data_IF_159380575303
#
_entry.id   IF_159380575303
#
_cell.length_a   1.000
_cell.length_b   1.000
_cell.length_c   1.000
_cell.angle_alpha   90.00
_cell.angle_beta   90.00
_cell.angle_gamma   90.00
#
_symmetry.space_group_name_H-M   'P 1'
#
loop_
_entity.id
_entity.type
_entity.pdbx_description
1 polymer ?
#
# COMPACT_ATOMS: atom_id res chain seq x y z
N UNK A 1 9.31 20.71 24.97
CA UNK A 1 8.56 21.08 24.39
C UNK A 1 6.84 21.06 24.97
N UNK A 2 6.21 21.89 24.90
CA UNK A 2 4.33 22.28 25.33
C UNK A 2 3.50 21.42 24.15
N UNK A 3 2.89 20.50 24.48
CA UNK A 3 1.52 19.48 24.09
C UNK A 3 0.31 20.47 24.61
N UNK A 4 -0.30 20.87 24.02
CA UNK A 4 -1.84 21.42 24.43
C UNK A 4 -2.79 20.79 23.86
N UNK A 5 -3.31 20.23 25.05
CA UNK A 5 -4.36 18.83 24.53
C UNK A 5 -6.20 19.49 24.36
N UNK A 6 -6.42 19.73 23.27
CA UNK A 6 -8.01 20.22 23.18
C UNK A 6 -8.86 19.12 22.93
N UNK A 7 -9.34 18.69 24.76
CA UNK A 7 -10.32 17.76 24.62
C UNK A 7 -11.42 17.98 25.27
N UNK A 8 -12.85 17.65 24.68
CA UNK A 8 -13.73 17.45 25.94
C UNK A 8 -13.31 16.09 27.44
N UNK A 9 -12.41 14.89 27.13
CA UNK A 9 -12.32 14.12 27.99
C UNK A 9 -10.66 14.57 28.73
N UNK A 10 -10.35 15.42 28.97
CA UNK A 10 -8.83 15.54 29.43
C UNK A 10 -8.35 14.53 30.64
N UNK A 11 -9.07 13.82 31.47
CA UNK A 11 -8.60 12.70 32.22
C UNK A 11 -8.61 11.57 31.89
N UNK A 12 -8.72 11.57 29.93
CA UNK A 12 -8.24 10.31 29.49
C UNK A 12 -6.77 10.13 29.56
N UNK A 13 -5.95 11.56 28.92
CA UNK A 13 -4.60 11.61 29.14
C UNK A 13 -4.01 11.61 30.57
N UNK A 14 -4.72 11.17 31.67
CA UNK A 14 -3.50 11.40 33.18
C UNK A 14 -3.19 9.50 32.95
N UNK A 15 -3.57 8.70 32.70
CA UNK A 15 -2.80 7.72 33.22
C UNK A 15 -1.48 7.46 32.33
N UNK A 16 -1.98 7.49 31.00
CA UNK A 16 -0.75 7.29 30.11
C UNK A 16 0.61 7.75 30.30
N UNK A 17 0.04 9.41 30.26
CA UNK A 17 1.43 10.51 30.61
C UNK A 17 1.70 10.61 31.70
N UNK A 18 1.22 10.23 32.86
CA UNK A 18 1.78 9.66 34.36
C UNK A 18 2.45 8.59 34.78
N UNK A 19 3.18 7.51 33.35
CA UNK A 19 3.84 6.68 33.68
C UNK A 19 4.86 6.67 33.02
N UNK A 20 5.48 5.50 32.93
CA UNK A 20 6.69 5.57 32.34
C UNK A 20 8.04 6.32 31.80
N UNK A 21 8.32 6.38 30.54
CA UNK A 21 9.35 7.32 30.69
C UNK A 21 8.69 9.05 30.08
N UNK A 22 7.48 8.51 29.92
CA UNK A 22 6.81 10.33 29.57
C UNK A 22 6.93 11.14 31.02
N UNK A 23 6.37 10.06 31.94
CA UNK A 23 6.52 10.93 33.30
C UNK A 23 8.17 11.44 33.79
N UNK A 24 9.27 10.56 33.60
CA UNK A 24 10.48 11.39 33.59
C UNK A 24 10.67 12.31 33.36
N UNK A 25 10.38 12.13 31.62
CA UNK A 25 10.33 13.67 31.13
C UNK A 25 9.81 14.56 31.14
N UNK A 26 8.48 14.38 31.94
CA UNK A 26 8.02 15.70 32.65
C UNK A 26 8.54 16.26 33.64
N UNK A 27 8.92 15.02 34.58
CA UNK A 27 9.74 15.67 35.52
C UNK A 27 10.87 16.35 35.73
N UNK A 28 12.00 16.24 34.13
CA UNK A 28 13.18 16.66 34.14
C UNK A 28 12.43 18.03 32.79
N UNK A 29 11.47 18.16 32.92
CA UNK A 29 10.76 19.29 31.74
C UNK A 29 11.24 19.28 30.44
N UNK A 30 11.49 18.25 29.94
CA UNK A 30 11.50 17.80 28.83
C UNK A 30 9.91 18.30 27.85
N UNK A 31 8.97 17.91 28.31
CA UNK A 31 7.55 17.61 27.67
C UNK A 31 6.82 17.84 28.90
N UNK A 32 5.87 19.42 28.61
CA UNK A 32 4.72 19.69 29.37
C UNK A 32 3.46 19.05 28.53
N UNK A 33 2.57 19.48 29.52
CA UNK A 33 1.08 19.47 28.75
C UNK A 33 0.25 20.40 29.55
N UNK A 34 -0.47 20.39 28.46
CA UNK A 34 -1.52 21.52 29.01
C UNK A 34 -2.83 21.13 28.78
N UNK A 35 -3.79 20.77 28.98
CA UNK A 35 -5.24 20.55 29.11
C UNK A 35 -6.06 21.44 28.82
N UNK A 36 -6.70 21.31 27.43
CA UNK A 36 -7.66 21.88 27.30
C UNK A 36 -9.28 21.32 27.24
N UNK A 37 -9.93 21.78 28.21
CA UNK A 37 -11.39 20.97 28.06
C UNK A 37 -12.17 22.13 28.09
N UNK A 38 -12.64 21.66 26.77
CA UNK A 38 -13.86 22.35 25.86
C UNK A 38 -14.90 22.85 26.62
N UNK A 39 -15.61 21.65 27.53
CA UNK A 39 -16.97 22.08 27.91
C UNK A 39 -16.40 22.86 29.35
N UNK A 40 -15.31 23.72 29.84
CA UNK A 40 -15.45 24.79 30.21
C UNK A 40 -15.84 26.36 29.32
N UNK A 41 -15.92 25.95 28.08
CA UNK A 41 -16.28 27.05 27.32
C UNK A 41 -17.75 27.35 27.11
N UNK A 42 -18.39 26.06 27.49
CA UNK A 42 -19.83 25.82 27.21
C UNK A 42 -20.32 27.00 28.44
N UNK A 43 -21.78 27.77 27.74
CA UNK A 43 -22.20 28.69 28.42
C UNK A 43 -23.49 28.37 29.13
N UNK A 44 -24.17 27.07 28.53
CA UNK A 44 -25.47 26.45 29.76
C UNK A 44 -24.50 25.69 30.85
N UNK A 45 -25.59 25.49 31.58
CA UNK A 45 -25.69 24.95 32.92
C UNK A 45 -25.29 23.30 32.87
N UNK A 46 -25.81 22.66 31.43
CA UNK A 46 -24.88 21.40 30.93
C UNK A 46 -24.22 20.96 30.53
N UNK A 47 -23.15 22.12 30.33
CA UNK A 47 -21.69 22.19 29.95
C UNK A 47 -21.91 21.54 28.50
N UNK A 48 -23.03 22.02 27.61
CA UNK A 48 -23.41 21.41 26.15
C UNK A 48 -22.27 21.49 25.10
N UNK A 49 -21.56 20.89 24.86
CA UNK A 49 -20.72 20.92 23.73
C UNK A 49 -20.58 20.51 22.45
N UNK A 50 -21.55 19.74 21.94
CA UNK A 50 -22.26 19.16 21.26
C UNK A 50 -23.54 19.52 20.41
N UNK A 51 -23.94 19.63 18.87
CA UNK A 51 -25.56 19.90 18.50
C UNK A 51 -25.62 18.43 17.46
N UNK A 52 -26.39 18.91 16.81
CA UNK A 52 -27.12 18.27 15.44
C UNK A 52 -26.39 18.78 14.48
N UNK A 53 -26.29 17.95 13.42
CA UNK A 53 -25.09 18.42 12.22
C UNK A 53 -26.68 18.94 11.18
N UNK A 54 -26.58 20.00 10.48
CA UNK A 54 -27.53 20.14 9.48
C UNK A 54 -27.43 19.38 8.63
N UNK A 55 -27.98 19.61 7.95
CA UNK A 55 -28.47 18.37 6.61
C UNK A 55 -29.62 16.97 7.20
N UNK A 56 -29.46 16.76 8.66
CA UNK A 56 -29.87 15.86 8.73
C UNK A 56 -28.70 14.73 8.90
N UNK A 57 -28.91 13.67 9.46
CA UNK A 57 -28.46 12.59 9.73
C UNK A 57 -28.53 11.61 11.04
N UNK A 58 -27.54 10.27 11.31
CA UNK A 58 -27.45 10.48 13.01
C UNK A 58 -25.94 11.32 13.59
N UNK A 59 -26.00 11.19 14.91
CA UNK A 59 -24.97 11.83 15.98
C UNK A 59 -25.10 13.19 16.04
N UNK A 60 -23.94 13.41 16.67
CA UNK A 60 -23.84 14.97 17.45
C UNK A 60 -22.53 15.36 16.55
N UNK A 61 -22.21 16.67 16.71
CA UNK A 61 -20.53 17.64 16.28
C UNK A 61 -20.49 17.98 17.14
N UNK A 62 -18.83 18.31 17.69
CA UNK A 62 -18.80 19.46 18.57
C UNK A 62 -19.07 20.69 18.09
N UNK A 63 -19.71 21.38 18.78
CA UNK A 63 -20.14 23.04 18.51
C UNK A 63 -18.74 23.93 17.80
N UNK A 64 -18.92 24.92 17.14
CA UNK A 64 -17.48 25.94 17.05
C UNK A 64 -17.92 26.74 17.70
N UNK A 65 -18.89 27.37 18.53
CA UNK A 65 -18.22 28.05 19.37
C UNK A 65 -17.57 28.17 20.66
N UNK A 66 -17.66 27.08 21.24
CA UNK A 66 -16.79 26.32 22.45
C UNK A 66 -15.38 25.94 22.21
N UNK A 67 -15.13 25.18 20.74
CA UNK A 67 -13.89 25.02 20.36
C UNK A 67 -13.12 26.22 19.69
N UNK A 68 -14.03 27.05 19.34
CA UNK A 68 -13.12 28.49 19.23
C UNK A 68 -12.65 29.37 20.58
N UNK A 69 -13.53 29.38 21.35
CA UNK A 69 -13.30 29.66 22.85
C UNK A 69 -11.73 28.95 23.32
N UNK A 70 -12.37 27.68 23.42
CA UNK A 70 -10.68 26.62 24.02
C UNK A 70 -9.85 26.79 22.83
N UNK A 71 -9.80 27.27 21.47
CA UNK A 71 -8.24 27.31 20.82
C UNK A 71 -7.65 28.82 21.26
N UNK A 72 -8.49 29.86 21.09
CA UNK A 72 -8.46 30.94 21.76
C UNK A 72 -7.75 31.28 23.10
N UNK A 73 -8.16 30.27 24.11
CA UNK A 73 -7.27 30.45 25.57
C UNK A 73 -5.91 29.81 25.53
N UNK A 74 -5.62 29.15 24.15
CA UNK A 74 -3.88 29.38 24.32
C UNK A 74 -3.25 30.03 23.49
N UNK A 75 -2.66 30.76 24.42
CA UNK A 75 -1.51 31.86 24.00
C UNK A 75 -0.42 31.62 22.77
N UNK A 76 0.26 30.55 22.54
CA UNK A 76 0.92 29.95 21.62
C UNK A 76 0.96 28.35 21.51
N UNK A 77 -0.47 28.49 20.37
CA UNK A 77 -0.70 27.24 20.01
C UNK A 77 0.33 26.68 19.63
N UNK A 78 1.39 26.79 18.75
CA UNK A 78 2.14 26.50 17.88
C UNK A 78 2.09 25.91 16.76
N UNK A 79 1.77 24.56 16.44
CA UNK A 79 1.70 23.79 15.24
C UNK A 79 0.31 22.96 15.30
N UNK A 80 -0.70 23.71 15.09
CA UNK A 80 -2.31 22.70 15.17
C UNK A 80 -2.34 21.94 14.56
N UNK A 81 -2.72 20.81 15.30
CA UNK A 81 -3.38 19.32 14.42
C UNK A 81 -4.48 18.77 14.99
N UNK A 82 -5.09 18.45 13.85
CA UNK A 82 -6.62 17.75 14.54
C UNK A 82 -6.60 16.39 14.20
N UNK A 83 -6.78 15.42 15.03
CA UNK A 83 -6.76 13.69 14.68
C UNK A 83 -8.24 13.45 14.05
N UNK A 84 -7.50 12.93 13.08
CA UNK A 84 -9.19 12.67 12.07
C UNK A 84 -8.15 11.62 11.17
N UNK A 85 -9.46 10.72 10.73
CA UNK A 85 -9.13 9.72 9.62
C UNK A 85 -8.82 10.59 8.21
N UNK A 86 -9.50 11.82 8.05
CA UNK A 86 -9.07 12.64 6.76
C UNK A 86 -8.08 12.86 6.46
N UNK A 87 -6.98 12.85 7.72
CA UNK A 87 -5.76 13.29 7.79
C UNK A 87 -4.50 12.45 7.02
N UNK A 88 -3.46 12.84 6.74
CA UNK A 88 -2.42 12.19 6.29
C UNK A 88 -2.22 11.42 7.50
N UNK A 89 -1.59 9.90 6.98
CA UNK A 89 -1.25 9.02 8.25
C UNK A 89 0.38 9.48 8.49
N UNK A 90 -0.01 9.26 10.04
CA UNK A 90 1.08 9.91 10.49
C UNK A 90 2.47 8.73 10.34
N UNK A 91 3.18 9.41 10.50
CA UNK A 91 4.65 8.39 9.97
C UNK A 91 5.78 9.12 10.77
N UNK A 92 7.02 8.05 11.10
CA UNK A 92 8.20 8.82 11.72
C UNK A 92 8.85 9.60 10.89
N UNK A 93 8.83 9.95 9.96
CA UNK A 93 9.36 11.37 9.35
C UNK A 93 8.14 12.59 9.90
N UNK A 94 7.64 12.41 10.10
CA UNK A 94 6.37 13.36 10.80
C UNK A 94 6.77 13.36 12.16
N UNK A 95 6.71 12.52 12.62
CA UNK A 95 7.29 12.52 13.84
C UNK A 95 8.79 13.59 14.45
N UNK A 96 9.37 13.03 13.51
CA UNK A 96 10.86 13.63 13.75
C UNK A 96 10.87 15.19 13.26
N UNK A 97 9.77 15.68 12.16
CA UNK A 97 9.79 16.79 12.14
C UNK A 97 9.18 17.58 13.32
N UNK A 98 7.39 16.88 14.14
CA UNK A 98 7.10 17.76 15.03
C UNK A 98 8.11 17.69 16.20
N UNK A 99 9.30 16.60 16.95
CA UNK A 99 9.83 16.95 17.98
C UNK A 99 10.73 18.01 17.89
N UNK A 100 10.98 18.75 16.67
CA UNK A 100 11.98 20.38 16.46
C UNK A 100 10.79 21.18 16.89
N UNK A 101 9.59 20.93 17.27
CA UNK A 101 8.45 22.04 17.83
C UNK A 101 8.66 22.18 19.06
N UNK A 102 8.36 23.97 19.67
CA UNK A 102 8.66 24.34 20.84
C UNK A 102 7.18 23.80 21.48
N UNK A 103 6.10 24.00 20.73
CA UNK A 103 5.07 23.78 21.15
C UNK A 103 3.49 23.27 20.07
N UNK A 104 3.15 22.26 20.32
CA UNK A 104 1.82 21.49 19.41
C UNK A 104 0.67 21.56 19.91
N UNK A 105 -0.02 21.60 19.04
CA UNK A 105 -1.39 21.94 19.84
C UNK A 105 -2.31 20.54 19.15
N UNK A 106 -3.08 19.67 20.08
CA UNK A 106 -3.38 18.30 19.94
C UNK A 106 -4.96 18.21 19.85
N UNK A 107 -6.12 18.79 18.43
CA UNK A 107 -7.19 18.87 18.88
C UNK A 107 -7.89 17.65 18.88
N UNK A 108 -9.12 17.43 19.91
CA UNK A 108 -9.43 15.45 19.72
C UNK A 108 -11.10 15.62 19.61
N UNK A 109 -10.99 15.43 18.29
CA UNK A 109 -12.71 15.12 18.03
C UNK A 109 -13.22 14.09 18.57
N UNK A 110 -14.71 14.21 19.16
CA UNK A 110 -15.45 13.30 19.07
C UNK A 110 -17.09 13.03 18.64
N UNK A 111 -17.85 12.03 18.73
CA UNK A 111 -19.00 12.16 18.31
C UNK A 111 -19.05 11.86 16.08
N UNK A 112 -19.74 12.60 15.44
CA UNK A 112 -19.44 12.49 13.98
C UNK A 112 -17.97 13.45 13.57
N UNK A 113 -17.58 14.26 14.72
CA UNK A 113 -16.67 15.53 14.50
C UNK A 113 -16.59 16.60 15.54
N UNK A 114 -16.04 17.41 14.57
CA UNK A 114 -16.16 18.86 14.66
C UNK A 114 -16.88 19.71 13.16
N UNK A 115 -17.32 20.80 13.96
CA UNK A 115 -17.91 21.76 12.90
C UNK A 115 -16.44 22.06 11.71
N UNK A 116 -16.74 21.82 10.73
CA UNK A 116 -15.53 21.73 9.39
C UNK A 116 -14.82 23.54 9.46
N UNK A 117 -16.32 24.37 10.24
CA UNK A 117 -15.80 25.96 9.90
C UNK A 117 -14.65 26.27 10.53
N UNK A 118 -14.12 25.19 11.56
CA UNK A 118 -12.77 25.37 12.12
C UNK A 118 -11.59 25.42 11.67
N UNK A 119 -12.05 24.63 10.29
CA UNK A 119 -10.70 24.72 9.54
C UNK A 119 -10.64 25.95 9.06
N UNK A 120 -11.71 26.64 8.37
CA UNK A 120 -11.80 27.82 8.15
C UNK A 120 -10.90 29.20 8.54
N UNK A 121 -11.13 28.69 10.24
CA UNK A 121 -10.47 30.13 11.25
C UNK A 121 -9.22 29.41 11.58
N UNK A 122 -8.20 28.45 11.40
CA UNK A 122 -6.93 28.09 12.01
C UNK A 122 -6.71 27.36 11.28
N UNK A 123 -5.17 27.46 10.85
CA UNK A 123 -4.47 26.69 10.17
C UNK A 123 -4.24 25.24 10.91
N UNK A 124 -5.20 24.52 10.61
CA UNK A 124 -4.98 22.63 11.33
C UNK A 124 -4.62 22.03 10.29
N UNK A 125 -3.47 21.38 10.76
CA UNK A 125 -3.31 20.01 10.09
C UNK A 125 -3.69 18.71 10.54
N UNK A 126 -4.51 18.19 9.05
CA UNK A 126 -5.43 16.94 9.63
C UNK A 126 -4.68 16.03 9.47
N UNK A 127 -4.38 14.82 10.85
CA UNK A 127 -3.70 13.76 10.79
C UNK A 127 -4.10 12.34 11.14
N UNK A 128 -4.07 11.48 10.30
CA UNK A 128 -4.87 9.99 10.63
C UNK A 128 -3.47 9.11 11.29
N UNK A 129 -3.87 8.28 12.30
CA UNK A 129 -3.23 7.25 13.15
C UNK A 129 -3.28 5.66 12.62
N UNK A 130 -3.94 5.73 11.21
CA UNK A 130 -4.42 5.06 9.98
C UNK A 130 -5.73 4.56 9.86
N UNK A 131 -6.00 3.42 9.17
CA UNK A 131 -7.08 3.54 8.16
C UNK A 131 -8.39 2.64 8.96
N UNK A 132 -8.86 3.29 10.31
CA UNK A 132 -9.62 2.48 11.09
C UNK A 132 -10.34 4.11 11.60
N UNK A 133 -10.86 3.40 12.24
CA UNK A 133 -12.12 4.55 13.15
C UNK A 133 -12.11 3.97 14.21
N UNK A 134 -11.87 5.33 15.31
CA UNK A 134 -11.82 5.04 16.96
C UNK A 134 -13.03 6.28 17.04
N UNK A 135 -13.41 5.74 18.42
CA UNK A 135 -14.61 6.76 19.38
C UNK A 135 -13.93 7.94 19.21
N UNK A 136 -12.87 8.74 19.11
CA UNK A 136 -12.74 10.17 19.73
C UNK A 136 -10.86 10.03 18.74
N UNK A 137 -10.44 11.57 19.32
CA UNK A 137 -8.80 11.67 18.78
C UNK A 137 -8.13 11.25 19.97
N UNK A 138 -8.53 11.24 21.07
CA UNK A 138 -7.57 10.91 22.20
C UNK A 138 -6.63 9.92 22.53
N UNK A 139 -6.87 8.99 22.10
CA UNK A 139 -5.93 7.76 21.72
C UNK A 139 -5.13 8.10 20.21
N UNK A 140 -5.41 8.77 19.10
CA UNK A 140 -4.55 9.31 18.34
C UNK A 140 -3.63 10.24 18.73
N UNK A 141 -3.92 11.21 19.86
CA UNK A 141 -3.05 12.19 19.96
C UNK A 141 -2.17 11.68 21.25
N UNK A 142 -2.56 10.51 21.96
CA UNK A 142 -1.46 10.05 22.45
C UNK A 142 -0.38 8.87 21.85
N UNK A 143 -0.90 8.46 20.59
CA UNK A 143 0.26 7.49 19.87
C UNK A 143 1.14 8.82 18.97
N UNK A 144 0.79 9.80 18.98
CA UNK A 144 1.27 10.87 18.63
C UNK A 144 2.34 11.32 19.15
N UNK A 145 1.97 11.81 20.30
CA UNK A 145 2.92 12.21 21.49
C UNK A 145 3.57 11.52 22.00
N UNK A 146 3.71 9.66 22.04
CA UNK A 146 4.57 9.27 22.11
C UNK A 146 5.59 8.61 21.12
N UNK A 147 5.24 9.08 19.82
CA UNK A 147 6.19 9.08 18.82
C UNK A 147 6.68 10.08 18.97
N UNK A 148 6.82 10.76 19.12
CA UNK A 148 7.09 12.56 19.17
C UNK A 148 8.45 12.65 20.35
N UNK A 149 7.50 12.75 21.41
CA UNK A 149 8.40 13.06 22.47
C UNK A 149 9.41 11.76 23.11
N UNK A 150 9.50 10.72 22.56
CA UNK A 150 10.37 10.24 22.78
C UNK A 150 12.31 10.27 21.52
N UNK A 151 11.71 11.31 20.69
CA UNK A 151 12.39 11.80 19.91
C UNK A 151 13.12 12.93 20.09
N UNK A 152 12.93 13.52 21.36
CA UNK A 152 13.22 14.75 21.70
C UNK A 152 14.35 14.50 22.95
N UNK A 153 16.04 15.32 22.48
CA UNK A 153 17.23 15.22 23.13
C UNK A 153 16.62 14.93 24.52
N UNK A 154 17.71 13.61 25.13
CA UNK A 154 17.34 13.87 26.83
C UNK A 154 16.29 12.93 26.88
N UNK A 155 15.61 12.56 26.01
CA UNK A 155 14.47 11.26 26.73
C UNK A 155 14.64 10.19 27.02
N UNK A 156 15.41 9.66 25.33
CA UNK A 156 15.51 8.24 25.57
C UNK A 156 17.49 8.68 26.24
N UNK A 157 18.03 7.85 27.34
CA UNK A 157 19.08 7.84 28.12
C UNK A 157 19.98 7.88 27.39
N UNK A 158 20.17 7.16 25.82
CA UNK A 158 21.38 7.27 25.02
C UNK A 158 20.87 7.55 23.92
N UNK A 159 21.65 8.26 22.95
CA UNK A 159 20.91 9.22 21.67
C UNK A 159 21.04 8.21 20.93
N UNK A 160 21.76 7.36 20.74
CA UNK A 160 22.04 6.03 19.66
C UNK A 160 20.84 5.34 19.00
N UNK A 161 20.10 5.16 20.46
CA UNK A 161 19.14 4.35 20.18
C UNK A 161 17.61 4.24 18.98
N UNK A 162 17.95 6.13 18.88
CA UNK A 162 16.97 6.61 17.75
C UNK A 162 17.25 6.49 16.55
N UNK A 163 18.45 5.92 16.39
CA UNK A 163 19.01 5.78 14.89
C UNK A 163 18.59 4.12 14.26
N UNK A 164 18.48 3.09 14.89
CA UNK A 164 18.77 1.94 14.29
C UNK A 164 16.99 1.33 14.26
N UNK A 165 16.31 2.35 14.54
CA UNK A 165 14.30 1.73 14.93
C UNK A 165 14.15 1.50 13.91
N UNK A 166 12.78 0.51 13.50
CA UNK A 166 12.16 0.57 12.42
C UNK A 166 11.20 1.44 12.25
N UNK A 167 11.60 2.01 10.43
CA UNK A 167 11.43 2.68 9.99
C UNK A 167 12.16 4.21 9.88
N UNK A 168 12.96 4.24 10.60
CA UNK A 168 14.43 5.07 10.33
C UNK A 168 15.29 5.23 9.41
N UNK A 169 15.21 4.17 8.69
CA UNK A 169 16.14 4.23 7.79
C UNK A 169 14.84 3.20 6.06
N UNK A 170 13.57 3.51 6.46
CA UNK A 170 12.64 2.97 5.68
C UNK A 170 12.59 1.47 5.90
N UNK A 171 13.68 0.41 6.92
CA UNK A 171 13.27 -1.28 7.11
C UNK A 171 12.37 -0.99 8.17
N UNK A 172 12.46 -2.40 8.87
CA UNK A 172 12.44 -3.00 10.52
C UNK A 172 13.69 -3.22 10.96
N UNK A 173 13.51 -3.49 12.16
CA UNK A 173 14.33 -3.72 13.02
C UNK A 173 15.04 -5.13 12.75
N UNK A 174 16.34 -4.98 13.35
CA UNK A 174 16.60 -6.91 13.50
C UNK A 174 15.88 -7.32 14.94
N UNK A 175 15.80 -8.52 15.06
CA UNK A 175 15.21 -9.36 15.90
C UNK A 175 16.17 -9.30 17.33
N UNK A 176 15.76 -8.89 18.69
CA UNK A 176 16.31 -8.61 20.06
C UNK A 176 16.77 -9.45 21.01
N UNK A 177 17.72 -10.28 21.70
CA UNK A 177 17.95 -11.00 22.11
C UNK A 177 18.49 -10.50 23.43
N UNK A 178 18.24 -11.36 24.74
CA UNK A 178 18.76 -11.26 26.09
C UNK A 178 18.77 -12.57 27.00
N UNK A 179 19.39 -12.45 27.78
CA UNK A 179 19.76 -13.71 28.64
C UNK A 179 19.04 -14.11 29.69
N UNK A 180 18.94 -15.60 29.32
CA UNK A 180 19.24 -16.37 29.04
C UNK A 180 20.13 -16.57 27.74
N UNK A 181 20.99 -17.11 27.67
CA UNK A 181 21.96 -18.12 26.57
C UNK A 181 21.20 -18.84 25.35
N UNK A 182 20.58 -19.80 26.30
CA UNK A 182 19.72 -20.94 26.14
C UNK A 182 18.05 -20.74 26.83
N UNK A 183 17.23 -20.81 26.24
CA UNK A 183 15.87 -20.52 27.14
C UNK A 183 15.32 -22.11 26.09
N UNK A 184 15.46 -23.38 26.86
CA UNK A 184 14.70 -24.30 26.73
C UNK A 184 14.97 -25.25 25.19
N UNK A 185 16.75 -25.17 24.49
CA UNK A 185 16.69 -25.20 23.50
C UNK A 185 17.20 -24.33 22.21
N UNK A 186 16.19 -22.91 22.66
CA UNK A 186 16.29 -21.82 21.86
C UNK A 186 17.45 -21.24 22.76
N UNK A 187 18.54 -21.14 21.66
CA UNK A 187 19.73 -20.33 21.62
C UNK A 187 20.00 -19.38 20.81
N UNK A 188 20.48 -17.92 21.95
CA UNK A 188 21.13 -16.49 21.03
C UNK A 188 21.85 -17.08 19.58
N UNK A 189 21.73 -16.24 18.84
CA UNK A 189 22.43 -16.41 17.50
C UNK A 189 24.36 -16.67 17.96
N UNK A 190 24.84 -17.34 17.51
CA UNK A 190 26.71 -17.55 17.82
C UNK A 190 27.06 -16.14 17.52
N UNK A 191 26.73 -15.10 16.43
CA UNK A 191 27.21 -14.34 16.35
C UNK A 191 27.22 -13.49 17.13
N UNK A 192 26.64 -13.38 18.06
CA UNK A 192 25.91 -12.26 19.01
C UNK A 192 26.07 -12.32 20.30
N UNK A 193 27.09 -13.41 20.47
CA UNK A 193 27.80 -14.32 21.77
C UNK A 193 29.22 -13.79 21.63
N UNK A 194 29.66 -13.10 20.73
CA UNK A 194 30.75 -12.76 20.10
C UNK A 194 31.32 -11.52 20.48
N UNK A 195 32.02 -10.54 20.42
CA UNK A 195 32.54 -9.52 20.33
C UNK A 195 32.70 -9.19 19.00
N UNK A 196 32.63 -9.64 18.02
CA UNK A 196 33.10 -8.60 16.62
C UNK A 196 31.40 -8.17 16.07
N UNK A 197 32.15 -6.57 16.49
CA UNK A 197 31.34 -5.33 16.43
C UNK A 197 30.69 -5.61 14.36
N UNK A 198 31.67 -5.86 14.13
CA UNK A 198 31.53 -5.93 12.33
C UNK A 198 30.82 -6.48 12.07
N UNK A 199 30.71 -8.03 12.64
CA UNK A 199 29.82 -9.49 12.05
C UNK A 199 28.85 -9.17 12.68
N UNK A 200 28.50 -8.06 13.98
CA UNK A 200 27.17 -8.04 14.54
C UNK A 200 26.56 -7.11 13.68
N UNK A 201 26.78 -6.08 13.10
CA UNK A 201 26.46 -5.22 12.27
C UNK A 201 25.44 -5.57 11.22
N UNK A 202 26.91 -6.64 10.81
CA UNK A 202 26.39 -7.41 8.96
C UNK A 202 25.42 -8.42 9.18
N UNK A 203 25.23 -8.55 10.66
CA UNK A 203 23.67 -10.33 10.92
C UNK A 203 22.33 -9.28 11.10
N UNK A 204 22.79 -8.27 11.84
CA UNK A 204 21.87 -6.91 11.81
C UNK A 204 20.85 -6.26 10.67
N UNK A 205 21.95 -5.75 10.08
CA UNK A 205 21.78 -5.38 8.83
C UNK A 205 20.80 -6.83 8.15
N UNK A 206 20.88 -7.84 7.93
CA UNK A 206 20.58 -8.47 7.09
C UNK A 206 19.31 -9.39 7.55
N UNK A 207 19.21 -8.97 9.22
CA UNK A 207 18.06 -9.61 9.76
C UNK A 207 16.93 -8.33 9.49
N UNK A 208 17.31 -7.36 9.48
CA UNK A 208 16.80 -6.04 8.96
C UNK A 208 15.56 -5.86 7.89
N UNK A 209 16.49 -6.45 6.65
CA UNK A 209 16.07 -6.63 5.27
C UNK A 209 15.27 -8.09 5.43
N UNK A 210 15.68 -8.83 6.12
CA UNK A 210 14.78 -10.11 5.93
C UNK A 210 13.58 -9.90 6.64
N UNK A 211 13.27 -9.21 7.99
CA UNK A 211 12.29 -8.62 8.83
C UNK A 211 11.35 -7.88 7.51
N UNK A 212 11.93 -7.11 6.75
CA UNK A 212 11.46 -5.96 6.16
C UNK A 212 10.65 -6.57 4.76
N UNK A 213 11.18 -7.28 4.20
CA UNK A 213 11.11 -8.41 2.95
C UNK A 213 9.75 -9.50 3.02
N UNK A 214 9.59 -10.26 4.70
CA UNK A 214 9.00 -11.14 4.95
C UNK A 214 7.65 -9.95 5.72
N UNK A 215 7.86 -9.22 6.01
CA UNK A 215 6.51 -9.25 6.75
C UNK A 215 6.05 -7.42 6.51
N UNK A 216 7.19 -6.74 5.25
CA UNK A 216 6.55 -5.27 5.15
C UNK A 216 6.97 -5.33 3.95
N UNK A 217 7.04 -5.79 2.97
CA UNK A 217 7.53 -5.79 1.34
C UNK A 217 6.83 -4.47 1.21
N UNK A 218 5.99 -3.81 1.35
CA UNK A 218 5.72 -2.43 0.59
C UNK A 218 5.87 -1.36 1.43
N UNK A 219 6.89 -1.25 2.33
CA UNK A 219 8.05 -0.18 2.84
C UNK A 219 9.59 -0.08 2.14
N UNK A 220 9.99 -0.87 1.60
CA UNK A 220 10.69 -1.55 0.79
C UNK A 220 11.41 -0.49 -0.58
N UNK A 221 10.25 -0.49 -0.91
CA UNK A 221 10.44 0.71 -2.20
C UNK A 221 11.19 2.24 -1.62
N UNK A 222 10.71 2.47 -0.68
CA UNK A 222 10.59 3.66 0.13
C UNK A 222 12.23 3.78 1.15
N UNK A 223 13.20 2.42 1.01
CA UNK A 223 14.22 1.96 1.47
C UNK A 223 15.70 2.53 0.91
N UNK A 224 16.47 2.98 1.39
CA UNK A 224 17.82 3.54 1.36
C UNK A 224 18.50 2.10 0.86
N UNK A 225 19.06 1.55 0.70
CA UNK A 225 19.16 0.14 -0.19
C UNK A 225 20.57 0.19 -1.09
N UNK A 226 21.30 -0.04 -0.17
CA UNK A 226 23.32 -0.80 -1.12
C UNK A 226 23.11 -1.76 -1.96
N UNK A 227 24.38 -1.84 -2.92
CA UNK A 227 24.04 -2.81 -3.78
C UNK A 227 24.43 -4.23 -2.86
N UNK A 228 24.90 -3.75 -1.85
CA UNK A 228 25.20 -5.42 -1.01
C UNK A 228 23.80 -5.76 -0.35
N UNK A 229 22.78 -4.97 0.25
CA UNK A 229 21.67 -5.46 0.43
C UNK A 229 20.85 -5.72 -0.68
N UNK A 230 20.80 -5.09 -1.80
CA UNK A 230 19.74 -5.55 -2.77
C UNK A 230 20.66 -7.36 -3.17
N UNK A 231 22.13 -6.96 -3.63
CA UNK A 231 22.19 -8.48 -4.02
C UNK A 231 21.88 -9.39 -2.55
N UNK A 232 21.83 -9.25 -1.29
CA UNK A 232 21.51 -10.21 -0.36
C UNK A 232 19.36 -10.36 -0.25
N UNK A 233 19.13 -9.31 -0.74
CA UNK A 233 17.78 -9.42 -1.21
C UNK A 233 17.13 -10.41 -2.04
N UNK A 234 18.23 -10.28 -3.17
CA UNK A 234 18.30 -11.00 -4.18
C UNK A 234 18.28 -12.68 -3.88
N UNK A 235 19.34 -13.49 -3.21
CA UNK A 235 19.29 -14.45 -2.44
C UNK A 235 18.19 -15.28 -1.31
N UNK A 236 17.16 -14.31 -1.52
CA UNK A 236 15.96 -14.55 -0.18
C UNK A 236 15.18 -14.87 -1.16
N UNK A 237 14.67 -15.97 -0.36
CA UNK A 237 13.14 -16.84 -1.11
C UNK A 237 11.99 -15.86 -0.64
N UNK A 238 10.81 -15.34 -1.80
CA UNK A 238 9.80 -14.62 -1.54
C UNK A 238 8.90 -15.14 -2.14
N UNK A 239 7.33 -14.96 -1.75
CA UNK A 239 6.55 -14.74 -2.66
C UNK A 239 6.67 -14.23 -3.90
N UNK A 240 5.96 -14.54 -4.95
CA UNK A 240 6.61 -14.06 -6.28
C UNK A 240 4.80 -14.26 -7.03
N UNK A 241 3.68 -13.35 -6.88
CA UNK A 241 2.84 -12.79 -7.10
C UNK A 241 2.66 -13.02 -8.43
N UNK A 242 3.44 -12.59 -9.00
CA UNK A 242 3.45 -13.14 -10.80
C UNK A 242 3.61 -14.47 -11.46
N UNK A 243 3.78 -15.50 -10.66
CA UNK A 243 3.56 -16.58 -10.69
C UNK A 243 2.42 -17.37 -11.02
N UNK A 244 1.22 -16.76 -10.27
CA UNK A 244 0.05 -16.89 -10.13
C UNK A 244 -0.89 -16.28 -11.49
N UNK A 245 0.00 -14.71 -12.02
CA UNK A 245 -0.28 -14.37 -12.57
C UNK A 245 -0.43 -14.52 -14.69
N UNK A 246 -1.66 -14.99 -14.87
CA UNK A 246 -1.73 -15.57 -16.48
C UNK A 246 -2.27 -14.17 -17.42
N UNK A 247 -1.73 -13.63 -18.22
CA UNK A 247 -2.25 -12.40 -19.51
C UNK A 247 -2.50 -13.57 -20.25
N UNK A 248 -4.09 -12.47 -20.85
CA UNK A 248 -4.28 -13.46 -22.27
C UNK A 248 -4.46 -12.23 -23.21
N UNK A 249 -4.25 -12.13 -24.58
CA UNK A 249 -3.89 -11.07 -25.45
C UNK A 249 -5.17 -11.52 -26.21
N UNK A 250 -6.59 -11.14 -26.25
CA UNK A 250 -8.03 -11.38 -27.13
C UNK A 250 -7.70 -10.63 -27.70
N UNK A 251 -7.81 -11.53 -29.58
CA UNK A 251 -7.72 -11.00 -30.92
C UNK A 251 -8.80 -11.22 -31.32
N UNK A 252 -9.87 -12.20 -30.94
CA UNK A 252 -10.89 -12.05 -30.99
C UNK A 252 -11.96 -13.16 -29.72
N UNK A 253 -13.11 -12.56 -29.66
CA UNK A 253 -13.72 -12.09 -30.28
C UNK A 253 -14.00 -10.68 -29.04
N UNK A 254 -13.39 -8.81 -30.00
CA UNK A 254 -13.32 -7.94 -29.59
C UNK A 254 -14.04 -7.06 -30.33
N UNK A 255 -14.53 -5.99 -29.87
CA UNK A 255 -15.03 -4.52 -30.76
C UNK A 255 -14.26 -3.91 -31.50
N UNK A 256 -14.91 -3.41 -32.70
CA UNK A 256 -14.09 -2.48 -33.54
C UNK A 256 -15.02 -1.12 -33.22
N UNK A 257 -14.80 0.10 -33.78
CA UNK A 257 -14.84 1.35 -33.28
C UNK A 257 -16.12 1.77 -33.38
N UNK A 258 -17.05 1.28 -33.98
CA UNK A 258 -18.81 0.91 -34.31
C UNK A 258 -18.97 -0.21 -32.98
N UNK A 259 -18.43 -1.13 -32.40
CA UNK A 259 -18.90 -1.57 -31.60
C UNK A 259 -19.34 -3.35 -32.25
N UNK A 260 -18.64 -3.45 -32.81
CA UNK A 260 -19.30 -4.36 -34.39
C UNK A 260 -18.06 -5.52 -33.38
N UNK A 261 -18.39 -7.16 -33.56
CA UNK A 261 -17.40 -7.85 -33.32
C UNK A 261 -16.58 -8.38 -34.40
N UNK A 262 -15.20 -8.11 -33.98
CA UNK A 262 -13.98 -8.48 -35.30
C UNK A 262 -13.08 -9.11 -34.61
N UNK A 263 -12.43 -9.56 -35.50
CA UNK A 263 -11.37 -9.96 -35.40
C UNK A 263 -10.16 -9.23 -35.57
N UNK A 264 -9.07 -8.72 -34.20
CA UNK A 264 -8.00 -8.48 -35.03
C UNK A 264 -6.80 -8.85 -35.18
N UNK A 265 -5.64 -8.49 -35.78
CA UNK A 265 -4.51 -9.08 -36.41
C UNK A 265 -3.48 -9.49 -35.08
N UNK A 266 -3.06 -10.76 -34.65
CA UNK A 266 -1.87 -10.78 -33.90
C UNK A 266 -0.60 -9.99 -34.46
N UNK A 267 0.13 -9.47 -34.00
CA UNK A 267 1.27 -8.78 -34.13
C UNK A 267 2.14 -9.57 -33.37
N UNK A 268 3.77 -9.60 -34.54
CA UNK A 268 5.21 -9.66 -34.18
C UNK A 268 5.14 -8.83 -32.58
N UNK A 269 4.88 -7.79 -32.53
CA UNK A 269 5.32 -6.95 -31.41
C UNK A 269 4.84 -7.15 -30.15
N UNK A 270 3.18 -7.85 -30.51
CA UNK A 270 2.24 -8.36 -29.06
C UNK A 270 3.01 -8.98 -28.50
N UNK A 271 3.57 -10.38 -29.58
CA UNK A 271 4.56 -11.27 -29.20
C UNK A 271 5.91 -11.37 -28.32
N UNK A 272 6.59 -10.23 -28.75
CA UNK A 272 7.86 -9.67 -28.62
C UNK A 272 7.44 -9.30 -27.20
N UNK A 273 6.79 -8.14 -27.30
CA UNK A 273 6.94 -7.41 -25.97
C UNK A 273 5.76 -7.85 -24.49
N UNK A 274 5.02 -9.00 -24.98
CA UNK A 274 4.09 -9.28 -23.97
C UNK A 274 4.77 -10.21 -23.16
N UNK A 275 5.77 -11.41 -23.75
CA UNK A 275 6.65 -12.25 -23.69
C UNK A 275 7.53 -12.16 -22.68
N UNK A 276 8.24 -10.47 -23.10
CA UNK A 276 9.32 -9.77 -22.22
C UNK A 276 8.19 -9.57 -20.67
N UNK A 277 7.25 -8.70 -20.63
CA UNK A 277 6.89 -8.53 -19.49
C UNK A 277 6.24 -9.88 -19.25
N UNK A 278 5.91 -10.71 -19.18
CA UNK A 278 5.57 -11.98 -18.85
C UNK A 278 7.16 -13.03 -18.31
N UNK A 279 8.68 -12.37 -18.27
CA UNK A 279 9.13 -13.13 -18.24
C UNK A 279 10.00 -12.02 -17.44
N UNK A 280 9.99 -11.18 -17.47
CA UNK A 280 10.53 -9.89 -16.69
C UNK A 280 9.61 -9.97 -14.83
N UNK A 281 8.57 -10.20 -15.03
CA UNK A 281 7.84 -10.07 -13.99
C UNK A 281 7.16 -11.34 -13.49
N UNK A 282 8.26 -12.68 -13.55
CA UNK A 282 7.64 -14.25 -13.49
C UNK A 282 6.50 -14.51 -13.71
N UNK A 283 5.89 -13.94 -14.55
CA UNK A 283 4.45 -14.46 -14.44
C UNK A 283 4.47 -15.61 -15.24
N UNK A 284 2.69 -16.43 -14.94
CA UNK A 284 2.62 -17.64 -15.13
C UNK A 284 2.49 -18.69 -16.18
N UNK A 285 2.39 -17.29 -17.56
CA UNK A 285 1.94 -17.29 -18.86
C UNK A 285 1.21 -16.53 -19.69
N UNK A 286 1.98 -16.28 -21.06
CA UNK A 286 1.23 -15.61 -21.80
C UNK A 286 0.56 -15.93 -22.56
N UNK A 287 -0.73 -15.83 -23.08
CA UNK A 287 -1.75 -16.72 -23.75
C UNK A 287 -1.86 -15.68 -24.83
N UNK A 288 -2.07 -15.70 -26.38
CA UNK A 288 -2.53 -14.87 -27.72
C UNK A 288 -3.54 -15.62 -28.11
N UNK A 289 -5.11 -15.37 -27.97
CA UNK A 289 -6.52 -15.99 -28.72
C UNK A 289 -6.91 -15.14 -29.94
N UNK A 290 -6.51 -16.46 -31.24
CA UNK A 290 -7.11 -15.66 -32.37
C UNK A 290 -7.73 -17.18 -32.71
N UNK A 291 -8.67 -17.11 -33.66
CA UNK A 291 -9.00 -17.88 -34.29
C UNK A 291 -9.05 -18.66 -35.64
N UNK A 292 -8.12 -17.76 -36.09
CA UNK A 292 -7.38 -16.95 -37.73
C UNK A 292 -6.26 -17.95 -37.54
N UNK A 293 -6.45 -19.14 -38.19
CA UNK A 293 -6.03 -19.98 -38.67
C UNK A 293 -4.20 -19.55 -39.46
N UNK A 294 -4.10 -18.69 -40.22
CA UNK A 294 -2.84 -18.03 -40.38
C UNK A 294 -2.29 -17.13 -39.53
N UNK A 295 -2.75 -16.62 -38.91
CA UNK A 295 -2.35 -16.05 -37.68
C UNK A 295 -1.58 -17.01 -36.86
N UNK A 296 -2.30 -18.19 -36.20
CA UNK A 296 -1.50 -19.28 -35.48
C UNK A 296 -0.76 -19.33 -36.01
N UNK A 297 -0.50 -20.09 -37.28
CA UNK A 297 0.75 -20.48 -38.14
C UNK A 297 1.60 -19.62 -38.10
N UNK A 298 1.48 -18.05 -38.44
CA UNK A 298 2.81 -17.01 -38.31
C UNK A 298 3.32 -17.09 -36.57
N UNK A 299 2.01 -16.97 -35.54
CA UNK A 299 3.15 -17.09 -34.17
C UNK A 299 3.71 -18.21 -34.21
N UNK A 300 3.22 -19.30 -34.45
CA UNK A 300 3.71 -20.49 -34.30
C UNK A 300 5.47 -21.07 -35.16
N UNK A 301 5.33 -20.09 -35.98
CA UNK A 301 6.88 -20.02 -36.60
C UNK A 301 7.59 -18.94 -35.83
N UNK A 302 7.51 -18.01 -35.09
CA UNK A 302 7.82 -17.21 -34.38
C UNK A 302 8.04 -18.09 -32.90
N UNK A 303 7.73 -18.51 -33.11
CA UNK A 303 7.87 -19.50 -31.32
C UNK A 303 8.80 -20.81 -31.11
N UNK A 304 8.79 -21.42 -32.75
CA UNK A 304 9.57 -21.85 -33.40
C UNK A 304 10.99 -21.55 -33.84
N UNK A 305 11.04 -20.49 -34.11
CA UNK A 305 12.49 -20.01 -34.24
C UNK A 305 13.03 -19.36 -32.99
N UNK A 306 12.38 -19.39 -31.74
CA UNK A 306 12.77 -18.64 -30.68
C UNK A 306 12.92 -19.54 -29.56
N UNK A 307 12.20 -20.58 -29.35
CA UNK A 307 12.31 -21.52 -28.75
C UNK A 307 13.74 -23.04 -29.31
N UNK A 308 13.32 -23.03 -30.07
CA UNK A 308 14.15 -24.48 -30.99
C UNK A 308 14.81 -23.91 -32.10
N UNK A 309 15.09 -22.72 -32.84
CA UNK A 309 15.26 -22.61 -34.12
C UNK A 309 16.33 -21.83 -33.69
N UNK A 310 17.46 -20.99 -34.59
CA UNK A 310 18.66 -20.03 -34.60
C UNK A 310 18.52 -18.78 -33.60
N UNK A 311 17.50 -18.14 -33.28
CA UNK A 311 17.34 -17.19 -32.77
C UNK A 311 17.32 -17.70 -30.82
N UNK A 312 17.30 -19.20 -30.82
CA UNK A 312 17.82 -19.71 -29.78
C UNK A 312 19.07 -19.44 -28.65
N UNK A 313 19.92 -19.65 -30.12
CA UNK A 313 21.34 -19.65 -30.28
C UNK A 313 21.98 -18.12 -29.87
N UNK A 314 20.94 -17.11 -30.99
CA UNK A 314 21.35 -16.16 -31.21
C UNK A 314 21.12 -14.90 -29.86
N UNK A 315 20.34 -15.35 -29.33
CA UNK A 315 19.51 -14.57 -28.31
C UNK A 315 19.10 -15.46 -26.61
N UNK A 316 19.60 -16.13 -25.80
CA UNK A 316 18.88 -16.77 -24.83
C UNK A 316 17.89 -16.45 -23.94
N UNK A 317 18.18 -14.35 -23.81
CA UNK A 317 17.38 -14.30 -22.94
C UNK A 317 15.87 -13.70 -23.40
N UNK A 318 15.99 -13.73 -25.15
CA UNK A 318 14.65 -13.52 -25.63
C UNK A 318 14.32 -14.75 -25.92
N UNK A 319 15.05 -16.08 -26.07
CA UNK A 319 14.33 -17.70 -26.47
C UNK A 319 13.60 -18.00 -24.81
N UNK A 320 13.99 -17.44 -23.87
CA UNK A 320 13.48 -17.79 -22.35
C UNK A 320 12.31 -16.76 -21.98
N UNK A 321 12.13 -15.34 -22.62
CA UNK A 321 11.05 -14.76 -22.75
C UNK A 321 10.13 -15.21 -23.47
N UNK A 322 10.12 -16.50 -24.72
CA UNK A 322 9.18 -16.93 -25.29
C UNK A 322 8.91 -18.22 -25.04
N UNK A 323 9.44 -18.85 -23.76
CA UNK A 323 9.12 -20.12 -23.32
C UNK A 323 8.21 -20.40 -22.68
N UNK A 324 7.14 -19.85 -22.31
CA UNK A 324 5.97 -19.64 -21.77
C UNK A 324 4.28 -19.29 -22.36
N UNK A 325 4.99 -18.73 -23.76
CA UNK A 325 4.23 -18.21 -25.17
C UNK A 325 3.85 -19.26 -25.65
N UNK A 326 2.02 -19.54 -25.36
CA UNK A 326 0.79 -19.93 -26.47
C UNK A 326 0.20 -19.51 -26.87
N UNK A 327 -0.48 -20.10 -28.15
CA UNK A 327 -1.62 -19.03 -28.84
C UNK A 327 -2.74 -20.39 -28.82
N UNK A 328 -3.66 -19.90 -29.04
CA UNK A 328 -5.34 -20.64 -28.77
C UNK A 328 -6.06 -19.76 -29.63
N UNK A 329 -7.17 -20.72 -29.75
CA UNK A 329 -8.46 -20.15 -30.60
C UNK A 329 -9.02 -19.27 -29.49
N UNK A 330 -9.02 -19.46 -28.19
CA UNK A 330 -10.24 -19.00 -27.30
C UNK A 330 -9.87 -18.49 -25.66
N UNK A 331 -10.09 -17.89 -25.08
CA UNK A 331 -10.20 -18.04 -23.89
C UNK A 331 -10.13 -18.99 -22.72
N UNK A 332 -10.83 -20.35 -23.31
CA UNK A 332 -11.17 -21.40 -22.87
C UNK A 332 -10.55 -22.19 -22.85
N UNK A 333 -9.67 -22.66 -23.74
CA UNK A 333 -8.61 -23.36 -24.13
C UNK A 333 -7.32 -22.78 -23.46
N UNK A 334 -7.46 -21.53 -22.83
CA UNK A 334 -6.03 -20.89 -22.13
C UNK A 334 -6.50 -20.43 -20.60
N UNK A 335 -7.92 -21.20 -20.12
CA UNK A 335 -8.28 -21.39 -18.71
C UNK A 335 -7.86 -23.15 -18.51
N UNK A 336 -8.62 -24.00 -19.59
CA UNK A 336 -7.75 -25.33 -19.19
C UNK A 336 -6.56 -25.76 -19.25
N UNK A 337 -5.19 -24.87 -20.15
CA UNK A 337 -4.34 -25.00 -20.06
C UNK A 337 -3.90 -24.50 -18.66
N UNK A 338 -4.08 -23.78 -17.97
CA UNK A 338 -3.71 -23.26 -16.95
C UNK A 338 -4.79 -24.06 -15.58
N UNK A 339 -5.34 -24.61 -15.90
CA UNK A 339 -6.13 -25.68 -14.88
C UNK A 339 -5.58 -27.06 -15.16
N UNK A 340 -5.03 -27.03 -16.17
CA UNK A 340 -3.60 -28.44 -16.35
C UNK A 340 -2.26 -28.37 -15.91
N UNK A 341 -1.76 -27.14 -15.58
CA UNK A 341 -0.80 -27.16 -15.28
C UNK A 341 -0.42 -27.06 -13.88
N UNK A 342 -1.66 -25.86 -13.35
CA UNK A 342 -1.59 -25.48 -11.45
C UNK A 342 -2.42 -26.64 -11.17
N UNK A 343 -3.41 -28.07 -11.53
CA UNK A 343 -4.31 -28.47 -10.98
C UNK A 343 -5.65 -27.27 -10.36
N UNK A 344 -5.50 -25.80 -10.79
CA UNK A 344 -6.72 -25.13 -10.41
C UNK A 344 -7.44 -24.21 -11.16
N UNK A 345 -8.62 -24.43 -11.57
CA UNK A 345 -8.99 -23.58 -12.78
C UNK A 345 -8.86 -22.09 -12.32
N UNK A 346 -8.67 -20.84 -13.21
CA UNK A 346 -7.82 -19.42 -12.78
C UNK A 346 -9.47 -19.14 -12.42
N UNK A 347 -9.16 -17.94 -11.55
CA UNK A 347 -9.99 -16.74 -11.29
C UNK A 347 -9.97 -15.97 -12.41
N UNK A 348 -10.89 -15.37 -13.40
CA UNK A 348 -10.97 -14.78 -14.65
C UNK A 348 -11.31 -13.31 -14.31
N UNK A 349 -10.33 -11.98 -14.55
CA UNK A 349 -10.66 -10.56 -14.41
C UNK A 349 -10.03 -10.18 -15.90
N UNK A 350 -11.22 -9.18 -15.87
CA UNK A 350 -11.15 -8.42 -17.67
C UNK A 350 -10.41 -7.52 -17.40
N UNK A 351 -9.71 -6.54 -18.56
CA UNK A 351 -9.84 -4.67 -18.41
C UNK A 351 -10.52 -4.02 -19.85
N UNK A 352 -10.41 -3.16 -19.06
CA UNK A 352 -10.80 -1.96 -19.78
C UNK A 352 -10.36 -0.69 -19.80
N UNK A 353 -10.55 -0.07 -21.19
CA UNK A 353 -10.01 1.35 -21.10
C UNK A 353 -10.98 2.41 -20.36
N UNK A 354 -12.42 1.69 -20.19
CA UNK A 354 -13.33 2.57 -19.84
C UNK A 354 -13.95 2.27 -18.65
N UNK A 355 -14.41 3.21 -17.67
CA UNK A 355 -15.42 2.51 -16.76
C UNK A 355 -16.70 2.41 -17.22
N UNK A 356 -17.68 1.57 -16.63
CA UNK A 356 -18.68 1.44 -17.15
C UNK A 356 -19.57 2.03 -16.71
N UNK A 357 -20.41 3.05 -17.57
CA UNK A 357 -21.26 4.32 -17.10
C UNK A 357 -22.87 3.71 -17.19
N UNK A 358 -23.36 2.37 -16.92
CA UNK A 358 -24.82 1.77 -16.64
C UNK A 358 -24.92 2.75 -15.52
N UNK A 359 -26.24 2.62 -15.01
CA UNK A 359 -26.57 3.31 -13.51
C UNK A 359 -26.65 2.14 -12.55
N UNK A 360 -26.40 1.30 -13.02
CA UNK A 360 -26.60 -0.18 -12.13
C UNK A 360 -25.14 -1.12 -12.38
N UNK A 361 -24.14 -0.52 -13.20
CA UNK A 361 -23.19 -1.22 -12.89
C UNK A 361 -22.05 -1.81 -12.02
N UNK A 362 -21.72 -2.98 -11.84
CA UNK A 362 -20.95 -3.10 -10.62
C UNK A 362 -19.79 -2.60 -10.95
N UNK A 363 -19.01 -2.21 -9.43
CA UNK A 363 -17.69 -1.55 -9.05
C UNK A 363 -17.14 -2.19 -10.01
N UNK A 364 -15.77 -1.01 -10.80
CA UNK A 364 -14.54 -1.87 -10.97
C UNK A 364 -13.71 -2.67 -10.19
N UNK A 365 -13.23 -3.46 -10.28
CA UNK A 365 -12.64 -4.03 -9.22
C UNK A 365 -11.65 -3.22 -9.18
N UNK A 366 -10.53 -3.22 -7.43
CA UNK A 366 -9.42 -2.88 -7.16
C UNK A 366 -8.20 -3.84 -7.78
N UNK A 367 -7.06 -3.18 -7.64
CA UNK A 367 -5.78 -4.06 -7.82
C UNK A 367 -5.55 -5.00 -6.70
N UNK A 368 -5.69 -4.46 -5.12
CA UNK A 368 -6.21 -4.94 -3.90
C UNK A 368 -6.87 -6.03 -4.19
N UNK A 369 -8.00 -6.36 -4.21
CA UNK A 369 -9.05 -7.54 -4.73
C UNK A 369 -8.32 -8.23 -5.99
N UNK A 370 -7.49 -7.75 -7.32
CA UNK A 370 -6.70 -9.15 -7.93
C UNK A 370 -5.20 -9.34 -6.62
N UNK A 371 -4.58 -9.07 -6.38
CA UNK A 371 -3.91 -9.36 -5.23
C UNK A 371 -4.11 -10.63 -4.33
N UNK A 372 -5.37 -10.07 -3.89
CA UNK A 372 -5.51 -11.20 -2.95
C UNK A 372 -5.88 -12.14 -3.33
N UNK A 373 -6.12 -12.00 -4.97
CA UNK A 373 -6.59 -14.11 -5.43
C UNK A 373 -5.27 -14.37 -5.94
N UNK A 374 -4.55 -13.58 -6.05
CA UNK A 374 -3.12 -14.22 -7.02
C UNK A 374 -1.84 -14.59 -5.89
N UNK A 375 -2.65 -14.44 -4.45
CA UNK A 375 -2.10 -14.92 -3.02
C UNK A 375 -2.11 -16.11 -3.17
N UNK A 376 -3.46 -16.49 -3.62
CA UNK A 376 -4.26 -17.86 -3.03
C UNK A 376 -4.63 -18.71 -4.24
N UNK A 377 -4.74 -18.21 -5.40
CA UNK A 377 -4.84 -18.82 -6.78
C UNK A 377 -4.74 -18.53 -8.45
N UNK A 378 -4.28 -19.18 -9.01
CA UNK A 378 -4.10 -18.58 -10.44
C UNK A 378 -5.16 -17.33 -11.04
N UNK A 379 -4.88 -16.85 -11.48
CA UNK A 379 -5.38 -15.73 -11.93
C UNK A 379 -4.87 -15.30 -13.35
N UNK A 380 -6.23 -15.34 -14.65
CA UNK A 380 -6.33 -14.94 -16.26
C UNK A 380 -6.60 -14.08 -16.01
N UNK A 381 -5.72 -12.54 -16.28
CA UNK A 381 -6.14 -11.42 -16.94
C UNK A 381 -5.85 -11.19 -18.80
N UNK A 382 -7.61 -10.81 -18.91
CA UNK A 382 -7.57 -10.60 -20.25
C UNK A 382 -7.98 -9.45 -21.03
N UNK A 383 -6.88 -8.86 -21.86
CA UNK A 383 -6.92 -7.93 -22.32
C UNK A 383 -7.33 -7.87 -23.96
N UNK A 384 -8.19 -6.73 -24.49
CA UNK A 384 -8.72 -6.30 -25.48
C UNK A 384 -7.92 -5.78 -26.16
N UNK A 385 -7.63 -6.25 -27.65
CA UNK A 385 -6.70 -5.65 -28.58
C UNK A 385 -7.40 -4.49 -29.64
N UNK A 386 -8.97 -4.70 -30.05
CA UNK A 386 -9.81 -3.45 -30.31
C UNK A 386 -9.69 -2.49 -29.81
N UNK A 387 -11.18 -2.22 -29.64
CA UNK A 387 -11.66 -0.81 -28.65
C UNK A 387 -12.51 -1.57 -27.79
N UNK A 388 -11.88 -2.91 -27.28
CA UNK A 388 -13.13 -3.24 -26.25
C UNK A 388 -12.70 -4.80 -26.25
N UNK A 389 -12.80 -5.49 -25.44
CA UNK A 389 -13.31 -7.07 -25.35
C UNK A 389 -14.99 -7.11 -26.04
N UNK A 390 -15.35 -7.92 -26.26
CA UNK A 390 -17.12 -8.35 -26.91
C UNK A 390 -17.37 -8.93 -25.23
N UNK A 391 -18.76 -8.89 -24.89
CA UNK A 391 -19.80 -9.38 -24.03
C UNK A 391 -19.16 -11.13 -23.50
N UNK A 392 -19.41 -11.24 -24.72
CA UNK A 392 -19.02 -12.92 -24.59
C UNK A 392 -17.59 -13.31 -23.78
N UNK A 393 -16.65 -12.49 -23.68
CA UNK A 393 -15.77 -12.52 -22.76
C UNK A 393 -15.88 -12.05 -21.70
N UNK A 394 -16.17 -10.60 -21.40
CA UNK A 394 -16.94 -9.73 -20.29
C UNK A 394 -18.01 -10.82 -19.14
N UNK A 395 -18.81 -11.71 -19.80
CA UNK A 395 -19.93 -12.18 -19.18
C UNK A 395 -18.92 -13.16 -18.18
N UNK A 396 -17.65 -13.61 -18.68
CA UNK A 396 -16.61 -14.90 -18.41
C UNK A 396 -16.02 -14.53 -17.08
N UNK A 397 -15.32 -13.44 -17.00
CA UNK A 397 -15.02 -12.27 -16.33
C UNK A 397 -15.91 -11.97 -14.65
N UNK A 398 -15.19 -12.55 -13.93
CA UNK A 398 -15.21 -12.17 -12.63
C UNK A 398 -15.79 -10.68 -11.90
N UNK A 399 -15.07 -10.23 -13.06
CA UNK A 399 -15.04 -8.90 -12.74
C UNK A 399 -14.13 -8.32 -13.88
N UNK A 400 -14.01 -6.27 -14.05
CA UNK A 400 -12.99 -5.50 -14.76
C UNK A 400 -12.54 -4.97 -13.63
N UNK A 401 -11.25 -4.98 -14.01
CA UNK A 401 -10.32 -4.30 -13.45
C UNK A 401 -10.13 -2.99 -13.96
N UNK A 402 -10.16 -2.01 -12.56
CA UNK A 402 -10.04 -0.50 -12.88
C UNK A 402 -9.11 -0.23 -13.70
N UNK A 403 -9.32 0.74 -14.80
CA UNK A 403 -8.45 1.38 -15.85
C UNK A 403 -7.36 1.99 -15.53
N UNK A 404 -6.34 2.37 -15.96
CA UNK A 404 -4.80 3.10 -15.54
C UNK A 404 -4.72 4.19 -15.22
N UNK A 405 -5.83 4.96 -15.56
CA UNK A 405 -6.16 6.49 -15.45
C UNK A 405 -7.64 6.22 -15.18
N UNK A 406 -7.85 5.81 -14.34
CA UNK A 406 -9.59 6.09 -14.36
C UNK A 406 -10.42 7.14 -13.75
N UNK A 407 -9.21 8.40 -13.19
CA UNK A 407 -9.42 10.02 -12.84
C UNK A 407 -9.45 10.84 -14.20
N UNK A 408 -8.81 10.23 -15.24
CA UNK A 408 -8.67 11.24 -16.39
C UNK A 408 -9.70 10.92 -17.52
N UNK A 409 -10.11 11.88 -18.24
CA UNK A 409 -10.68 11.58 -19.71
C UNK A 409 -10.17 10.73 -20.50
N UNK A 410 -8.70 11.28 -20.81
CA UNK A 410 -7.34 10.49 -21.68
C UNK A 410 -7.30 8.96 -21.45
N UNK A 411 -7.73 7.99 -21.86
CA UNK A 411 -7.23 6.93 -21.72
C UNK A 411 -6.95 6.09 -23.29
N UNK A 412 -5.91 6.29 -23.99
CA UNK A 412 -5.88 5.61 -25.06
C UNK A 412 -4.10 5.28 -24.94
N UNK A 413 -3.62 4.77 -23.90
CA UNK A 413 -2.95 3.77 -23.94
C UNK A 413 -2.72 2.37 -25.19
N UNK A 414 -1.17 2.44 -25.95
CA UNK A 414 -1.47 1.11 -26.63
C UNK A 414 -1.82 0.10 -25.84
N UNK A 415 -2.37 -1.00 -25.74
CA UNK A 415 -2.48 -2.71 -24.84
C UNK A 415 -1.34 -3.24 -24.72
N UNK A 416 -0.13 -3.07 -25.42
CA UNK A 416 1.29 -3.68 -24.52
C UNK A 416 1.62 -2.23 -23.15
N UNK A 417 1.29 -1.04 -23.94
CA UNK A 417 1.58 -0.09 -22.72
C UNK A 417 0.75 -0.66 -21.31
N UNK A 418 -0.41 -0.96 -21.83
CA UNK A 418 -1.83 -0.77 -20.52
C UNK A 418 -1.27 -2.65 -19.50
N UNK A 419 -0.68 -3.39 -20.34
CA UNK A 419 -0.06 -4.28 -19.75
C UNK A 419 0.71 -4.70 -19.11
N UNK A 420 1.70 -3.51 -20.08
CA UNK A 420 2.89 -3.61 -18.20
C UNK A 420 2.88 -2.50 -17.31
N UNK A 421 1.77 -1.48 -17.83
CA UNK A 421 1.69 -1.01 -16.31
C UNK A 421 0.70 -1.49 -15.63
N UNK A 422 -0.03 -2.33 -15.64
CA UNK A 422 -1.18 -3.33 -15.06
C UNK A 422 -0.62 -3.92 -14.39
N UNK A 423 0.38 -4.76 -14.93
CA UNK A 423 1.36 -6.05 -14.27
C UNK A 423 2.55 -5.57 -13.03
N UNK A 424 2.79 -4.28 -13.26
CA UNK A 424 4.21 -3.68 -12.35
C UNK A 424 2.94 -3.36 -10.98
N UNK A 425 2.00 -2.91 -11.56
CA UNK A 425 0.41 -2.20 -10.34
C UNK A 425 0.20 -3.78 -9.79
N UNK A 426 0.53 -4.41 -10.27
CA UNK A 426 -0.48 -5.43 -9.67
C UNK A 426 0.63 -6.70 -8.93
N UNK A 427 1.65 -6.77 -9.44
CA UNK A 427 2.88 -7.63 -8.92
C UNK A 427 3.96 -7.14 -8.30
N UNK A 428 4.11 -5.72 -8.12
CA UNK A 428 5.78 -5.06 -7.95
C UNK A 428 6.97 -5.92 -8.39
N UNK A 429 7.89 -5.61 -7.11
CA UNK A 429 8.89 -6.14 -7.41
C UNK A 429 9.29 -7.17 -6.06
N UNK A 430 8.69 -6.01 -4.94
CA UNK A 430 8.72 -6.82 -3.92
C UNK A 430 7.78 -8.24 -3.42
N UNK A 431 7.20 -8.12 -4.38
CA UNK A 431 5.64 -9.37 -4.10
C UNK A 431 6.44 -10.94 -4.82
#
# INVERSE_FOLDING_TARGET
MNFHLVSILPHYFESPLSTGLVKKAQANGLVNFDYVDVRHFAEDIHKSVDDRPFGGGPGMLLKLDTMVKAMDSIEKPGKIMMMSPRGKPLTQAKARELSTQEDVTLICGRYEGIDERLLDLYDIELVSVGDFVLNGGETAALCLIESVARLIPGFMGHDDSGEEESFSAGLLEYPHYTRPEDWDGLKVPEVLRGGNHGAIAEWRRECSLTNTLNDRPDILPGAHLTVEDIDFLRTMTRTRLGRNLYIALCHYPVLNKFGEKVAVSVTNLDLHDMSRVARSYGLGGFYATTPIEDQKALAQQLLDHWKEGAGCKANPDRAEAFSKVKVFDDIEAAVLDIEKQTGQSPRLAATSARLDRRKNAEPAMTYEEVQGWLANSPVLLVFGTGHGLAEEVLSKAEGILRPVRYLDDYNHLSVRSAVAIIVDRLVGDEY
#
